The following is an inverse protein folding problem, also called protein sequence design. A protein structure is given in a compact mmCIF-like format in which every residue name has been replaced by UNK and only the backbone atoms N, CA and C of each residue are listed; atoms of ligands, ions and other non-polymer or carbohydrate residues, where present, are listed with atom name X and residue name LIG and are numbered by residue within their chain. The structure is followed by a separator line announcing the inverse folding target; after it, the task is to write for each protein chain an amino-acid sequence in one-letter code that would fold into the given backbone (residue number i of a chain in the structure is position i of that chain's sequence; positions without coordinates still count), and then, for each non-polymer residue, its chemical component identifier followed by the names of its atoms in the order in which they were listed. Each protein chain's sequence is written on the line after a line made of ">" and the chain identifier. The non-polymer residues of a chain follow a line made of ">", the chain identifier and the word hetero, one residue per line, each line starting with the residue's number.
data_IF_841617822746
#
_entry.id   IF_841617822746
#
_cell.length_a   1.000
_cell.length_b   1.000
_cell.length_c   1.000
_cell.angle_alpha   90.00
_cell.angle_beta   90.00
_cell.angle_gamma   90.00
#
_symmetry.space_group_name_H-M   'P 1'
#
loop_
_entity.id
_entity.type
_entity.pdbx_description
1 polymer ?
#
# COMPACT_ATOMS: atom_id res chain seq x y z
N UNK A 1 -10.21 32.18 11.23
CA UNK A 1 -10.62 31.17 10.29
C UNK A 1 -9.04 30.05 11.30
N UNK A 2 -9.14 29.40 11.32
CA UNK A 2 -8.41 28.19 11.63
C UNK A 2 -7.13 28.14 10.38
N UNK A 3 -5.76 28.57 10.93
CA UNK A 3 -4.92 28.36 9.16
C UNK A 3 -4.19 26.97 9.83
N UNK A 4 -4.15 26.36 9.04
CA UNK A 4 -3.25 25.18 8.94
C UNK A 4 -1.55 25.16 8.24
N UNK A 5 -0.50 24.59 8.37
CA UNK A 5 0.56 24.48 7.73
C UNK A 5 0.32 22.98 6.79
N UNK A 6 -0.16 22.53 7.12
CA UNK A 6 -0.75 21.22 6.41
C UNK A 6 -2.17 20.77 6.19
N UNK A 7 -2.53 20.13 4.90
CA UNK A 7 -4.19 19.40 5.19
C UNK A 7 -3.24 18.53 4.45
N UNK A 8 -3.36 16.87 4.93
CA UNK A 8 -3.14 15.86 4.77
C UNK A 8 -4.53 15.24 3.81
N UNK A 9 -4.51 14.40 2.53
CA UNK A 9 -5.84 14.09 2.39
C UNK A 9 -5.89 12.83 2.07
N UNK A 10 -6.53 11.77 2.98
CA UNK A 10 -6.95 10.68 2.63
C UNK A 10 -6.04 9.84 4.54
N UNK A 11 -6.89 9.18 4.96
CA UNK A 11 -6.51 8.63 6.36
C UNK A 11 -6.24 7.09 6.44
N UNK A 12 -5.57 6.70 5.22
CA UNK A 12 -4.84 5.37 5.06
C UNK A 12 -3.53 5.44 5.62
N UNK A 13 -3.13 3.96 5.68
CA UNK A 13 -1.37 4.16 6.43
C UNK A 13 -0.98 5.53 6.24
N UNK A 14 -0.77 5.39 4.76
CA UNK A 14 0.04 6.73 4.46
C UNK A 14 -0.15 8.30 5.47
N UNK A 15 -1.20 8.47 5.05
CA UNK A 15 -1.81 9.91 5.46
C UNK A 15 -1.65 10.01 6.58
N UNK A 16 -2.14 8.91 7.72
CA UNK A 16 -1.82 8.77 9.39
C UNK A 16 -0.47 8.96 9.63
N UNK A 17 0.79 8.36 9.13
CA UNK A 17 1.46 8.14 9.31
C UNK A 17 2.54 9.64 8.95
N UNK A 18 2.35 10.02 7.91
CA UNK A 18 2.84 11.30 7.36
C UNK A 18 2.35 12.45 8.47
N UNK A 19 1.06 12.24 8.48
CA UNK A 19 0.48 13.56 9.55
C UNK A 19 1.00 13.55 11.16
N UNK A 20 1.36 12.06 11.43
CA UNK A 20 1.74 12.01 12.80
C UNK A 20 3.19 12.30 13.30
N UNK A 21 4.23 12.49 11.54
CA UNK A 21 5.52 12.69 11.60
C UNK A 21 5.48 14.38 11.44
N UNK A 22 4.43 14.85 10.75
CA UNK A 22 4.72 15.87 10.69
C UNK A 22 4.78 17.09 11.72
N UNK A 23 3.16 16.55 12.11
CA UNK A 23 3.40 17.02 13.99
C UNK A 23 3.74 17.16 14.98
N UNK A 24 4.86 15.93 14.80
CA UNK A 24 6.02 15.85 15.43
C UNK A 24 7.16 17.18 15.63
N UNK A 25 6.96 17.49 14.38
CA UNK A 25 7.95 18.64 13.78
C UNK A 25 7.38 19.66 14.13
N UNK A 26 6.51 19.88 14.94
CA UNK A 26 5.89 20.98 15.19
C UNK A 26 4.70 21.81 13.76
N UNK A 27 4.33 21.10 13.11
CA UNK A 27 3.51 21.76 11.82
C UNK A 27 1.98 21.83 12.75
N UNK A 28 0.97 22.59 12.24
CA UNK A 28 -0.02 22.75 12.69
C UNK A 28 -0.68 21.66 11.37
N UNK A 29 -1.32 20.50 11.73
CA UNK A 29 -1.53 19.32 10.96
C UNK A 29 -3.10 19.78 10.70
N UNK A 30 -4.05 19.11 9.28
CA UNK A 30 -4.97 18.71 9.33
C UNK A 30 -5.49 17.16 8.58
N UNK A 31 -5.87 16.41 9.37
CA UNK A 31 -5.94 14.97 8.14
C UNK A 31 -7.22 15.23 7.95
N UNK A 32 -7.60 14.80 6.44
CA UNK A 32 -9.25 14.93 6.03
C UNK A 32 -9.50 13.11 5.66
N UNK A 33 -10.31 12.62 6.17
CA UNK A 33 -10.42 11.14 5.66
C UNK A 33 -12.21 11.12 5.48
N UNK A 34 -12.32 10.39 4.21
CA UNK A 34 -13.81 10.35 4.05
C UNK A 34 -14.71 9.38 4.78
N UNK A 35 -14.30 8.58 5.45
CA UNK A 35 -14.86 7.30 6.49
C UNK A 35 -14.23 7.23 7.71
N UNK A 36 -15.31 7.25 8.64
CA UNK A 36 -14.94 6.99 9.77
C UNK A 36 -14.72 6.09 10.81
N UNK A 37 -14.30 5.03 9.96
CA UNK A 37 -13.71 3.90 10.07
C UNK A 37 -12.17 3.64 8.86
N UNK A 38 -11.60 2.64 8.95
CA UNK A 38 -10.31 2.54 8.18
C UNK A 38 -11.07 1.62 7.06
N UNK A 39 -11.03 1.83 5.94
CA UNK A 39 -11.02 1.19 4.58
C UNK A 39 -10.17 1.24 3.54
N UNK A 40 -10.38 0.87 2.03
CA UNK A 40 -9.19 0.65 1.29
C UNK A 40 -7.81 -0.47 1.35
N UNK A 41 -7.19 0.02 0.64
CA UNK A 41 -6.01 -1.27 0.94
C UNK A 41 -5.18 -1.12 2.15
N UNK A 42 -5.17 -0.01 2.83
CA UNK A 42 -4.71 -0.34 4.17
C UNK A 42 -5.67 -1.31 5.03
N UNK A 43 -7.15 -1.32 5.10
CA UNK A 43 -7.98 -2.34 5.69
C UNK A 43 -7.72 -3.60 5.17
N UNK A 44 -7.87 -3.89 3.59
CA UNK A 44 -7.69 -4.63 3.35
C UNK A 44 -6.25 -5.21 2.65
N UNK A 45 -5.78 -5.32 3.26
CA UNK A 45 -4.18 -6.10 3.13
C UNK A 45 -3.48 -7.10 4.25
N UNK A 46 -2.64 -7.83 3.28
CA UNK A 46 -2.30 -8.89 4.19
C UNK A 46 -1.16 -8.38 5.05
N UNK A 47 -0.45 -7.24 4.67
CA UNK A 47 -0.03 -6.47 6.32
C UNK A 47 1.45 -6.72 6.47
N UNK A 48 1.73 -7.60 5.21
CA UNK A 48 3.23 -7.77 5.79
C UNK A 48 4.23 -6.83 5.23
N UNK A 49 5.45 -7.18 5.82
CA UNK A 49 6.73 -6.47 5.69
C UNK A 49 7.92 -7.24 5.22
N UNK A 50 7.67 -7.34 3.75
CA UNK A 50 8.86 -8.29 3.13
C UNK A 50 10.23 -7.50 2.84
N UNK A 51 11.33 -7.55 4.28
CA UNK A 51 12.43 -6.90 4.49
C UNK A 51 13.03 -7.70 3.66
N UNK A 52 13.05 -8.50 2.98
CA UNK A 52 14.02 -9.01 1.73
C UNK A 52 13.60 -9.11 0.24
N UNK A 53 12.58 -7.97 0.21
CA UNK A 53 12.29 -7.90 -1.19
C UNK A 53 13.00 -6.69 -1.75
N UNK A 54 14.00 -6.32 -1.14
CA UNK A 54 14.84 -5.53 -1.65
C UNK A 54 15.87 -5.82 -2.85
N UNK A 55 15.79 -5.31 -4.36
CA UNK A 55 17.11 -5.56 -5.11
C UNK A 55 18.00 -4.09 -5.17
N UNK A 56 17.95 -3.41 -4.99
CA UNK A 56 19.24 -1.89 -5.06
C UNK A 56 19.62 -1.90 -3.71
N UNK A 57 20.44 -0.73 -3.65
CA UNK A 57 21.23 -0.34 -2.26
C UNK A 57 19.86 0.55 -1.71
N UNK A 58 19.12 1.47 -2.76
CA UNK A 58 17.92 2.01 -2.28
C UNK A 58 16.87 1.14 -1.33
N UNK A 59 16.25 0.45 -2.42
CA UNK A 59 15.17 -0.53 -1.86
C UNK A 59 15.60 -0.94 -0.70
N UNK A 60 17.05 -1.89 -0.72
CA UNK A 60 17.46 -2.31 0.31
C UNK A 60 17.24 -1.32 1.55
N UNK A 61 18.21 -0.87 1.75
CA UNK A 61 18.09 -0.07 2.71
C UNK A 61 16.97 0.51 3.64
N UNK A 62 15.89 1.22 2.58
CA UNK A 62 14.24 1.97 3.35
C UNK A 62 13.86 0.09 3.81
N UNK A 63 13.92 -0.92 3.16
CA UNK A 63 13.37 -2.14 3.67
C UNK A 63 14.25 -2.52 5.35
N UNK A 64 15.52 -2.10 5.15
CA UNK A 64 15.92 -2.44 6.92
C UNK A 64 15.34 -1.22 7.40
N UNK A 65 15.28 0.16 7.13
CA UNK A 65 15.39 1.13 8.03
C UNK A 65 13.44 0.76 8.52
N UNK A 66 12.51 0.36 7.64
CA UNK A 66 11.43 -0.34 7.99
C UNK A 66 11.69 -1.32 9.35
N UNK A 67 11.92 -2.85 9.07
CA UNK A 67 12.42 -3.30 9.94
C UNK A 67 12.64 -2.84 11.20
N UNK A 68 13.42 -1.86 11.28
CA UNK A 68 14.34 -1.65 12.64
C UNK A 68 13.12 -0.63 13.11
N UNK A 69 12.35 0.30 12.17
CA UNK A 69 11.18 1.34 12.64
C UNK A 69 10.22 0.59 13.82
N UNK A 70 9.53 -0.60 12.78
CA UNK A 70 8.28 -1.65 13.69
C UNK A 70 9.15 -2.00 14.87
N UNK A 71 10.33 -2.57 14.84
CA UNK A 71 10.34 -2.49 16.69
C UNK A 71 10.32 -1.46 17.71
N UNK A 72 9.97 -0.82 17.44
CA UNK A 72 10.22 1.01 18.35
C UNK A 72 8.72 1.36 18.16
N UNK A 73 8.36 0.67 16.97
CA UNK A 73 6.52 1.57 16.48
C UNK A 73 5.62 1.36 17.59
N UNK A 74 5.30 0.22 18.47
CA UNK A 74 4.14 0.34 19.20
C UNK A 74 4.61 0.86 20.88
N UNK A 75 5.58 1.01 20.84
CA UNK A 75 6.13 1.94 22.18
C UNK A 75 6.00 3.14 21.75
N UNK A 76 6.30 3.96 20.25
CA UNK A 76 6.16 5.26 20.18
C UNK A 76 4.83 5.84 20.14
N UNK A 77 4.01 5.41 19.80
CA UNK A 77 2.90 5.03 18.80
C UNK A 77 1.84 5.02 20.23
N UNK A 78 2.02 4.14 21.70
CA UNK A 78 1.51 3.60 22.44
C UNK A 78 0.40 3.33 22.12
N UNK A 79 0.47 2.09 21.09
CA UNK A 79 -0.56 1.51 20.77
C UNK A 79 0.08 -0.46 20.03
N UNK A 80 -0.40 -1.25 20.53
CA UNK A 80 0.01 -2.08 20.35
C UNK A 80 0.11 -2.49 18.68
N UNK A 81 0.92 -2.78 17.93
CA UNK A 81 0.71 -2.41 16.61
C UNK A 81 0.58 -4.03 15.83
N UNK A 82 0.76 -5.12 17.04
CA UNK A 82 0.75 -6.40 16.95
C UNK A 82 2.04 -7.18 15.86
N UNK A 83 3.01 -6.22 15.76
CA UNK A 83 4.11 -6.67 14.88
C UNK A 83 4.43 -7.92 15.42
N UNK A 84 5.05 -8.76 14.65
CA UNK A 84 5.28 -9.83 14.83
C UNK A 84 6.51 -10.48 13.64
N UNK A 85 7.56 -11.27 13.40
CA UNK A 85 7.99 -11.80 12.41
C UNK A 85 7.41 -13.28 12.28
N UNK A 86 7.34 -13.93 11.24
CA UNK A 86 6.66 -15.07 10.56
C UNK A 86 7.47 -15.46 9.44
N UNK A 87 7.40 -17.08 9.30
CA UNK A 87 8.16 -17.36 7.84
C UNK A 87 7.01 -17.01 6.63
N UNK A 88 7.66 -16.76 5.94
CA UNK A 88 6.90 -17.04 4.72
C UNK A 88 7.04 -18.26 3.90
N UNK A 89 5.87 -18.88 3.14
CA UNK A 89 6.35 -19.90 2.29
C UNK A 89 5.64 -19.17 1.11
N UNK A 90 6.72 -19.03 0.18
CA UNK A 90 5.96 -19.20 -1.59
C UNK A 90 6.44 -20.38 -2.08
N UNK A 91 4.96 -20.44 -2.14
CA UNK A 91 4.65 -22.20 -3.23
C UNK A 91 5.02 -22.36 -4.72
N UNK A 92 5.39 -23.22 -5.08
CA UNK A 92 5.52 -23.22 -6.50
C UNK A 92 4.96 -24.33 -6.95
N UNK A 93 3.75 -23.97 -8.27
CA UNK A 93 2.83 -24.92 -8.66
C UNK A 93 3.70 -25.79 -9.61
N UNK A 94 3.16 -26.87 -10.08
CA UNK A 94 3.70 -28.14 -10.49
C UNK A 94 4.28 -27.92 -11.65
N UNK A 95 3.61 -26.57 -12.68
CA UNK A 95 4.10 -26.22 -13.77
C UNK A 95 5.34 -25.13 -13.68
N UNK A 96 5.81 -24.80 -12.79
CA UNK A 96 7.46 -24.48 -12.98
C UNK A 96 8.00 -24.92 -12.28
N UNK A 97 9.32 -24.38 -13.19
CA UNK A 97 11.06 -25.17 -12.26
C UNK A 97 11.12 -24.66 -11.52
N UNK A 98 11.39 -25.42 -9.71
CA UNK A 98 11.94 -24.44 -8.82
C UNK A 98 13.48 -23.62 -9.30
N UNK A 99 14.24 -24.37 -9.88
CA UNK A 99 15.73 -23.96 -9.99
C UNK A 99 15.82 -22.80 -10.99
N UNK A 100 14.96 -22.35 -12.01
CA UNK A 100 14.55 -21.26 -12.78
C UNK A 100 13.75 -20.40 -11.94
N UNK A 101 13.41 -20.10 -11.09
CA UNK A 101 12.33 -19.49 -10.38
C UNK A 101 13.59 -18.98 -9.44
N UNK A 102 14.72 -19.86 -8.84
CA UNK A 102 15.53 -19.53 -7.58
C UNK A 102 16.31 -18.83 -8.13
N UNK A 103 16.53 -18.46 -9.34
CA UNK A 103 17.24 -17.71 -10.45
C UNK A 103 16.47 -16.09 -10.12
N UNK A 104 15.35 -16.00 -10.60
CA UNK A 104 14.75 -14.65 -10.20
C UNK A 104 15.12 -14.23 -8.26
N UNK A 105 15.15 -15.20 -7.67
CA UNK A 105 15.22 -14.53 -6.21
C UNK A 105 16.83 -14.49 -6.04
N UNK A 106 17.82 -14.60 -6.90
CA UNK A 106 18.97 -14.56 -6.20
C UNK A 106 19.53 -13.12 -6.66
N UNK A 107 18.67 -11.97 -6.82
CA UNK A 107 19.04 -10.89 -6.90
C UNK A 107 18.16 -10.04 -5.71
N UNK A 108 17.46 -10.54 -4.85
CA UNK A 108 17.44 -10.66 -3.72
C UNK A 108 18.52 -10.29 -2.46
N UNK A 109 18.40 -9.19 -1.41
CA UNK A 109 19.12 -8.67 -0.61
C UNK A 109 19.08 -9.68 0.80
N UNK A 110 18.21 -10.65 0.62
CA UNK A 110 18.04 -11.69 1.65
C UNK A 110 17.48 -12.55 0.71
N UNK A 111 18.06 -13.72 0.09
CA UNK A 111 17.85 -14.61 -0.66
C UNK A 111 17.07 -15.29 -0.16
N UNK A 112 15.72 -16.01 -0.34
CA UNK A 112 14.75 -17.07 -0.16
C UNK A 112 15.28 -18.23 -0.25
N UNK A 113 15.60 -19.17 0.48
CA UNK A 113 15.85 -20.77 0.19
C UNK A 113 14.78 -21.20 -0.31
N UNK A 114 15.29 -22.25 -0.96
CA UNK A 114 14.75 -23.22 -1.69
C UNK A 114 14.49 -24.24 -0.82
N UNK A 115 13.45 -24.98 -0.55
CA UNK A 115 12.97 -26.40 0.14
C UNK A 115 12.10 -27.07 -0.72
N UNK A 116 12.08 -28.49 0.20
CA UNK A 116 11.56 -29.67 -0.56
C UNK A 116 9.99 -29.45 -0.42
N UNK A 117 8.99 -29.95 -1.02
CA UNK A 117 7.80 -30.42 -0.01
C UNK A 117 7.52 -30.97 0.88
N UNK A 118 8.48 -32.02 1.32
CA UNK A 118 8.49 -32.41 3.31
C UNK A 118 8.50 -31.36 3.63
N UNK A 119 9.50 -30.44 3.71
CA UNK A 119 9.86 -29.57 4.44
C UNK A 119 8.97 -28.63 4.77
N UNK A 120 8.28 -28.19 3.24
CA UNK A 120 7.25 -26.90 3.05
C UNK A 120 5.95 -27.59 3.99
N UNK A 121 5.42 -28.45 3.79
CA UNK A 121 4.24 -29.37 4.90
C UNK A 121 4.59 -29.82 6.45
N UNK A 122 5.99 -29.57 6.66
CA UNK A 122 6.63 -29.64 8.29
C UNK A 122 6.47 -27.94 8.66
N UNK A 123 6.77 -27.10 8.06
CA UNK A 123 6.25 -25.72 8.02
C UNK A 123 4.92 -25.10 8.25
N UNK A 124 4.15 -25.84 7.25
CA UNK A 124 2.82 -25.75 7.20
C UNK A 124 2.03 -26.66 6.70
N UNK A 125 1.25 -27.55 7.83
CA UNK A 125 0.67 -29.22 7.74
C UNK A 125 -0.46 -28.71 7.35
N UNK A 126 -0.81 -27.62 7.28
CA UNK A 126 -2.55 -27.23 6.29
C UNK A 126 -2.12 -27.21 4.36
N UNK A 127 -1.10 -27.51 4.50
CA UNK A 127 -0.65 -27.19 2.84
C UNK A 127 -0.84 -28.68 2.32
N UNK A 128 -1.46 -28.62 1.14
CA UNK A 128 -1.43 -29.25 0.11
C UNK A 128 -0.58 -30.18 -0.58
N UNK A 129 0.36 -31.24 -0.09
CA UNK A 129 1.67 -31.49 -0.93
C UNK A 129 1.32 -31.52 -2.68
N UNK A 130 0.40 -32.33 -3.26
CA UNK A 130 0.26 -32.41 -4.11
C UNK A 130 -0.18 -31.37 -4.96
N UNK A 131 0.06 -29.95 -4.71
CA UNK A 131 -0.17 -28.80 -5.29
C UNK A 131 0.98 -27.90 -5.33
N UNK A 132 2.31 -28.51 -5.02
CA UNK A 132 3.47 -27.95 -5.31
C UNK A 132 4.62 -28.71 -5.40
N UNK A 133 5.30 -28.34 -6.16
CA UNK A 133 6.81 -28.71 -6.02
C UNK A 133 7.84 -28.33 -5.34
N UNK A 134 7.58 -27.46 -5.00
CA UNK A 134 8.77 -27.36 -3.89
C UNK A 134 8.04 -25.96 -3.45
N UNK A 135 9.08 -25.14 -2.39
CA UNK A 135 8.49 -23.56 -1.58
C UNK A 135 9.79 -23.07 -1.84
N UNK A 136 9.98 -21.64 -1.87
CA UNK A 136 11.36 -20.83 -0.80
C UNK A 136 10.32 -20.64 0.56
N UNK A 137 11.02 -20.22 1.35
CA UNK A 137 11.24 -19.79 2.54
C UNK A 137 11.92 -18.76 3.01
N UNK A 138 11.51 -17.41 3.75
CA UNK A 138 12.13 -16.42 4.47
C UNK A 138 11.54 -15.94 5.49
N UNK A 139 12.40 -15.58 6.35
CA UNK A 139 11.34 -14.55 7.78
C UNK A 139 10.86 -13.08 6.91
N UNK A 140 10.22 -12.83 7.53
CA UNK A 140 9.19 -11.15 6.89
C UNK A 140 8.19 -10.99 8.59
N UNK A 141 7.95 -9.50 8.33
CA UNK A 141 7.15 -9.24 9.61
C UNK A 141 6.11 -9.15 8.93
N UNK A 142 4.68 -9.09 10.37
CA UNK A 142 3.49 -9.09 10.36
C UNK A 142 2.96 -7.93 11.17
N UNK A 143 1.76 -7.10 10.87
CA UNK A 143 1.31 -5.94 11.81
C UNK A 143 0.07 -6.59 11.56
N UNK A 144 -1.06 -5.60 12.79
CA UNK A 144 -2.09 -5.61 12.30
C UNK A 144 -2.21 -3.77 11.97
N UNK A 145 -3.38 -4.00 10.57
CA UNK A 145 -2.97 -2.85 9.30
C UNK A 145 -3.85 -1.89 10.30
N UNK A 146 -4.96 -2.43 10.90
CA UNK A 146 -6.14 -1.36 11.56
C UNK A 146 -5.10 -0.47 13.02
N UNK A 147 -4.69 -1.75 13.86
CA UNK A 147 -3.60 -0.98 15.12
C UNK A 147 -2.95 0.31 14.65
N UNK A 148 -1.91 -0.42 14.17
CA UNK A 148 -0.70 0.74 13.29
C UNK A 148 -1.31 1.94 12.94
N UNK A 149 -2.45 1.97 12.00
CA UNK A 149 -3.08 2.73 11.09
C UNK A 149 -3.96 3.53 12.63
N UNK A 150 -4.32 3.46 13.47
CA UNK A 150 -5.33 3.64 14.19
C UNK A 150 -3.74 4.47 15.56
N UNK A 151 -3.37 3.53 15.55
CA UNK A 151 -2.07 4.24 16.22
C UNK A 151 -1.15 5.45 15.80
N UNK A 152 -1.00 5.39 14.69
CA UNK A 152 -0.91 7.06 14.25
C UNK A 152 -1.45 7.88 14.13
N UNK A 153 -3.30 7.25 13.61
CA UNK A 153 -3.87 8.95 14.41
C UNK A 153 -3.99 9.20 15.35
N UNK A 154 -4.31 8.37 16.84
CA UNK A 154 -4.28 9.15 18.19
C UNK A 154 -2.81 9.50 18.20
N UNK A 155 -1.71 9.18 17.53
CA UNK A 155 -0.78 9.55 18.28
C UNK A 155 -0.60 11.04 17.49
N UNK A 156 -0.91 11.06 16.50
CA UNK A 156 -1.51 12.73 15.61
C UNK A 156 -2.25 13.68 16.98
N UNK A 157 -3.69 12.89 17.03
CA UNK A 157 -4.12 13.73 17.67
C UNK A 157 -3.66 14.08 19.26
N UNK A 158 -2.92 13.47 19.99
CA UNK A 158 -1.91 13.50 21.12
C UNK A 158 -1.37 14.99 20.79
N UNK A 159 -0.26 14.81 19.82
CA UNK A 159 0.49 15.69 19.29
C UNK A 159 -0.64 16.77 18.74
N UNK A 160 -1.78 17.21 19.24
CA UNK A 160 -2.45 18.52 18.65
C UNK A 160 -2.93 18.59 17.44
N UNK A 161 -2.32 17.94 16.30
CA UNK A 161 -2.94 17.45 14.82
C UNK A 161 -4.55 17.25 15.24
N UNK A 162 -5.33 17.52 13.95
CA UNK A 162 -6.94 17.26 14.06
C UNK A 162 -6.75 16.17 13.08
N UNK A 163 -7.99 15.68 12.99
CA UNK A 163 -8.79 14.87 12.02
C UNK A 163 -10.33 14.89 11.59
N UNK A 164 -10.44 15.33 10.84
CA UNK A 164 -12.22 15.29 10.37
C UNK A 164 -12.51 14.21 9.40
N UNK A 165 -13.85 13.58 9.59
CA UNK A 165 -14.56 12.77 8.39
C UNK A 165 -15.30 13.57 7.82
N UNK A 166 -14.47 13.76 6.56
CA UNK A 166 -15.53 15.00 5.25
C UNK A 166 -14.00 14.44 4.13
N UNK A 167 -15.20 14.37 3.41
CA UNK A 167 -14.96 13.60 1.67
C UNK A 167 -13.96 15.17 1.38
N UNK A 168 -12.95 15.08 0.77
CA UNK A 168 -12.46 16.16 -0.24
C UNK A 168 -13.05 15.82 -1.58
N UNK A 169 -13.38 16.90 -1.85
CA UNK A 169 -14.08 16.59 -3.19
C UNK A 169 -13.13 17.84 -4.34
N UNK A 170 -12.36 18.81 -3.96
CA UNK A 170 -11.86 19.20 -4.64
C UNK A 170 -10.37 20.32 -4.31
N UNK A 171 -9.53 20.75 -5.11
CA UNK A 171 -8.32 21.94 -4.79
C UNK A 171 -9.12 23.03 -4.87
N UNK A 172 -8.19 24.15 -3.67
CA UNK A 172 -9.03 25.67 -4.06
C UNK A 172 -7.68 26.43 -4.60
N UNK A 173 -7.89 26.65 -5.64
CA UNK A 173 -6.59 27.27 -6.42
C UNK A 173 -6.79 28.52 -6.63
N UNK A 174 -5.43 29.06 -6.37
CA UNK A 174 -5.14 30.71 -6.72
C UNK A 174 -4.32 31.42 -7.89
N UNK A 175 -4.51 31.90 -8.27
CA UNK A 175 -3.34 32.84 -9.26
C UNK A 175 -2.68 34.13 -8.71
N UNK A 176 -1.62 33.59 -8.77
CA UNK A 176 -0.44 34.81 -8.86
C UNK A 176 -0.45 35.61 -9.73
N UNK A 177 -1.13 36.70 -9.91
CA UNK A 177 -0.88 37.86 -10.77
C UNK A 177 0.24 39.28 -10.81
N UNK A 178 0.21 38.73 -9.75
CA UNK A 178 1.97 40.20 -9.38
C UNK A 178 3.33 39.76 -9.88
N UNK A 179 3.17 38.39 -10.20
CA UNK A 179 4.91 38.12 -10.77
C UNK A 179 4.28 37.97 -12.21
N UNK A 180 5.72 37.84 -13.14
CA UNK A 180 5.58 37.45 -14.30
C UNK A 180 5.60 36.18 -14.73
N UNK A 181 5.25 35.44 -13.84
CA UNK A 181 5.30 34.09 -13.92
C UNK A 181 4.01 33.72 -13.55
N UNK A 182 2.68 33.22 -14.37
CA UNK A 182 1.36 33.15 -13.95
C UNK A 182 1.77 31.80 -13.26
N UNK A 183 2.26 31.19 -11.58
CA UNK A 183 2.17 30.14 -11.46
C UNK A 183 0.82 29.93 -10.25
N UNK A 184 0.66 28.86 -10.71
CA UNK A 184 -1.37 27.99 -10.09
C UNK A 184 -0.71 27.71 -8.95
N UNK A 185 -1.32 27.85 -7.88
CA UNK A 185 -1.11 27.80 -6.29
C UNK A 185 -2.19 27.12 -5.90
N UNK A 186 -2.02 26.17 -5.55
CA UNK A 186 -3.13 24.82 -3.97
C UNK A 186 -3.09 26.06 -2.95
N UNK A 187 -4.09 26.30 -2.37
CA UNK A 187 -4.17 26.95 -0.85
C UNK A 187 -5.36 26.36 -0.20
N UNK A 188 -5.81 25.29 -0.42
CA UNK A 188 -7.04 24.46 -0.01
C UNK A 188 -7.66 23.64 -0.65
N UNK A 189 -8.49 23.05 0.22
CA UNK A 189 -8.98 21.73 -0.21
C UNK A 189 -10.57 22.22 0.13
N UNK A 190 -11.75 22.14 -1.07
CA UNK A 190 -13.33 22.07 -0.78
C UNK A 190 -13.20 20.56 -0.50
N UNK A 191 -14.60 20.41 0.09
CA UNK A 191 -15.17 19.25 0.63
C UNK A 191 -16.22 19.10 0.77
N UNK A 192 -17.27 17.94 1.40
CA UNK A 192 -19.02 18.23 1.28
C UNK A 192 -19.50 19.16 2.05
N UNK A 193 -18.63 19.57 2.91
CA UNK A 193 -19.28 20.21 4.33
C UNK A 193 -18.78 22.10 4.25
N UNK A 194 -17.30 21.88 3.66
CA UNK A 194 -16.71 23.66 3.96
C UNK A 194 -15.70 23.51 3.29
N UNK A 195 -14.82 24.55 3.26
CA UNK A 195 -13.56 25.09 2.36
C UNK A 195 -12.65 24.69 3.54
N UNK A 196 -11.44 23.83 3.56
CA UNK A 196 -10.31 24.64 4.54
C UNK A 196 -9.04 25.12 3.65
N UNK A 197 -8.92 25.94 4.56
CA UNK A 197 -7.61 26.70 3.70
C UNK A 197 -5.97 26.40 4.26
N UNK A 198 -5.08 25.90 4.02
CA UNK A 198 -3.67 25.61 4.65
C UNK A 198 -2.16 26.60 3.34
N UNK A 199 -1.30 26.28 4.24
CA UNK A 199 -0.29 26.55 3.63
C UNK A 199 0.48 25.62 2.13
N UNK A 200 -0.18 24.35 2.35
CA UNK A 200 0.46 23.10 1.78
C UNK A 200 -0.89 22.12 1.88
N UNK A 201 -0.81 21.12 0.78
CA UNK A 201 -1.45 20.48 1.03
C UNK A 201 -0.60 19.26 0.48
N UNK A 202 -1.12 17.87 1.27
CA UNK A 202 -0.43 16.70 0.26
C UNK A 202 -1.49 15.39 0.21
N UNK A 203 -1.09 14.70 -1.16
CA UNK A 203 -2.25 13.70 -1.27
C UNK A 203 -1.58 12.55 -1.68
N UNK A 204 -2.74 11.54 -0.55
CA UNK A 204 -1.92 10.18 0.72
C UNK A 204 -3.28 9.65 0.12
N UNK A 205 -4.06 9.71 -0.86
CA UNK A 205 -5.69 9.18 -0.98
C UNK A 205 -5.15 7.93 -2.02
N UNK A 206 -4.02 6.83 -1.79
CA UNK A 206 -4.14 5.84 -2.28
C UNK A 206 -4.30 5.76 -3.77
N UNK A 207 -5.00 4.53 -4.06
CA UNK A 207 -5.51 4.07 -5.59
C UNK A 207 -6.53 5.43 -6.19
N UNK A 208 -6.99 5.98 -5.55
CA UNK A 208 -7.44 7.06 -5.50
C UNK A 208 -6.93 8.32 -6.35
N UNK A 209 -5.70 8.73 -6.11
CA UNK A 209 -5.14 9.51 -5.87
C UNK A 209 -4.69 10.32 -7.71
N UNK A 210 -4.73 8.86 -8.58
CA UNK A 210 -4.16 10.03 -9.73
C UNK A 210 -5.99 10.47 -10.14
N UNK A 211 -6.82 9.86 -10.15
CA UNK A 211 -8.57 10.08 -10.25
C UNK A 211 -8.53 11.52 -9.95
N UNK A 212 -8.02 11.88 -8.23
CA UNK A 212 -8.21 12.76 -7.08
C UNK A 212 -7.51 14.20 -8.22
N UNK A 213 -6.41 13.70 -9.01
CA UNK A 213 -5.34 15.37 -9.33
C UNK A 213 -5.83 15.23 -10.99
N UNK A 214 -6.49 14.62 -11.35
CA UNK A 214 -6.67 14.43 -12.56
C UNK A 214 -7.76 15.26 -12.98
N UNK A 215 -8.79 15.21 -12.19
CA UNK A 215 -10.26 16.02 -11.59
C UNK A 215 -9.80 17.31 -11.49
N UNK A 216 -8.41 17.80 -10.87
CA UNK A 216 -7.85 19.04 -10.50
C UNK A 216 -7.21 19.72 -11.95
N UNK A 217 -7.06 18.59 -13.01
CA UNK A 217 -6.53 18.89 -14.23
C UNK A 217 -4.52 18.78 -13.80
N UNK A 218 -4.22 17.88 -12.23
CA UNK A 218 -2.93 17.30 -12.59
C UNK A 218 -3.33 15.92 -12.75
N UNK A 219 -1.63 16.15 -13.50
CA UNK A 219 -1.08 14.84 -14.25
C UNK A 219 -0.26 14.12 -13.05
N UNK A 220 -0.11 12.46 -12.81
CA UNK A 220 0.40 12.22 -12.08
C UNK A 220 0.40 10.97 -12.69
N UNK A 221 1.70 10.10 -12.27
CA UNK A 221 2.77 8.51 -12.43
C UNK A 221 1.90 7.51 -11.43
N UNK A 222 0.61 7.80 -10.51
CA UNK A 222 0.46 7.10 -10.11
C UNK A 222 -0.41 6.08 -10.28
N UNK A 223 -0.67 4.74 -10.25
CA UNK A 223 -1.78 3.64 -10.99
C UNK A 223 -2.59 3.17 -9.89
N UNK A 224 -3.54 2.35 -10.58
CA UNK A 224 -3.73 1.61 -8.91
C UNK A 224 -4.09 0.03 -10.05
N UNK A 225 -4.47 -1.03 -8.86
CA UNK A 225 -4.69 -2.49 -9.19
C UNK A 225 -5.86 -2.66 -8.14
N UNK A 226 -7.09 -3.24 -9.14
CA UNK A 226 -8.18 -3.55 -7.99
C UNK A 226 -7.83 -4.96 -7.46
N UNK A 227 -7.63 -5.08 -6.36
CA UNK A 227 -7.32 -6.25 -4.94
C UNK A 227 -8.72 -6.58 -4.70
N UNK A 228 -9.27 -8.04 -4.64
CA UNK A 228 -10.18 -8.85 -4.24
C UNK A 228 -9.52 -9.81 -3.38
N UNK A 229 -10.23 -9.90 -2.20
CA UNK A 229 -9.73 -10.85 -1.03
C UNK A 229 -10.81 -11.32 -0.42
N UNK A 230 -11.16 -12.81 0.15
CA UNK A 230 -12.10 -12.60 1.41
C UNK A 230 -11.09 -12.98 2.74
N UNK A 231 -12.01 -12.03 3.76
CA UNK A 231 -11.78 -12.29 5.07
C UNK A 231 -12.77 -13.13 5.92
N UNK A 232 -12.39 -14.24 6.82
CA UNK A 232 -12.81 -15.25 8.00
C UNK A 232 -12.98 -13.95 8.78
N UNK A 233 -14.42 -14.68 9.87
CA UNK A 233 -14.16 -14.06 11.19
C UNK A 233 -13.29 -14.92 11.77
N UNK A 234 -13.04 -14.78 13.18
CA UNK A 234 -11.73 -15.68 13.95
C UNK A 234 -12.73 -17.01 13.66
N UNK A 235 -11.43 -18.11 13.63
CA UNK A 235 -11.57 -19.23 13.43
C UNK A 235 -10.59 -20.68 14.13
N UNK A 236 -11.08 -21.03 14.29
CA UNK A 236 -10.12 -22.46 15.40
C UNK A 236 -9.30 -22.82 14.82
N UNK A 237 -8.89 -22.90 13.47
CA UNK A 237 -7.94 -23.14 12.36
C UNK A 237 -6.66 -22.55 12.64
N UNK A 238 -5.15 -23.10 12.58
CA UNK A 238 -4.04 -22.43 13.30
C UNK A 238 -3.43 -22.47 11.56
N UNK A 239 -2.91 -21.57 10.86
CA UNK A 239 -2.03 -21.29 10.21
C UNK A 239 -0.24 -20.87 10.41
N UNK A 240 0.98 -21.72 10.19
CA UNK A 240 2.18 -21.51 11.05
C UNK A 240 2.66 -20.42 10.23
N UNK A 241 2.20 -20.30 8.91
CA UNK A 241 3.28 -19.17 7.80
C UNK A 241 2.06 -18.55 7.36
N UNK A 242 2.89 -17.51 6.42
CA UNK A 242 2.31 -16.51 5.62
C UNK A 242 2.73 -17.78 4.38
N UNK A 243 1.10 -18.02 3.46
CA UNK A 243 1.43 -18.60 2.33
C UNK A 243 0.72 -17.95 1.11
N UNK A 244 2.18 -17.60 -0.04
CA UNK A 244 1.80 -17.15 -0.92
C UNK A 244 2.55 -17.96 -2.34
N UNK A 245 2.15 -17.57 -3.82
CA UNK A 245 2.61 -18.38 -4.79
C UNK A 245 4.10 -17.73 -5.14
N UNK A 246 5.10 -18.28 -5.12
CA UNK A 246 6.73 -18.11 -5.58
C UNK A 246 5.98 -16.86 -6.58
N UNK A 247 5.36 -16.76 -7.84
CA UNK A 247 4.97 -16.32 -9.00
C UNK A 247 3.95 -15.49 -9.31
N UNK A 248 3.71 -14.06 -8.69
CA UNK A 248 3.05 -13.29 -8.58
C UNK A 248 2.77 -12.64 -10.15
N UNK A 249 1.91 -12.93 -10.96
CA UNK A 249 1.82 -12.06 -12.33
C UNK A 249 0.99 -10.89 -12.04
N UNK A 250 0.81 -10.28 -10.80
CA UNK A 250 0.41 -8.78 -10.49
C UNK A 250 1.31 -8.36 -10.59
N UNK A 251 2.63 -7.98 -10.79
CA UNK A 251 3.80 -7.41 -10.63
C UNK A 251 3.87 -7.27 -11.88
N UNK A 252 4.12 -8.73 -12.56
CA UNK A 252 4.17 -8.27 -14.07
C UNK A 252 3.18 -7.29 -14.86
N UNK A 253 2.06 -7.82 -14.53
CA UNK A 253 0.43 -6.84 -15.24
C UNK A 253 0.84 -5.04 -14.88
N UNK A 254 1.28 -5.07 -13.35
CA UNK A 254 1.85 -4.02 -12.78
C UNK A 254 2.32 -2.94 -14.11
N UNK A 255 3.29 -3.35 -14.02
CA UNK A 255 5.11 -3.12 -14.81
C UNK A 255 4.39 -3.18 -16.33
N UNK A 256 3.81 -3.88 -16.81
CA UNK A 256 3.60 -3.99 -18.50
C UNK A 256 2.40 -2.68 -18.95
N UNK A 257 1.43 -2.00 -17.98
CA UNK A 257 0.04 -1.60 -18.27
C UNK A 257 0.80 -0.36 -17.28
N UNK A 258 1.95 0.55 -16.85
CA UNK A 258 2.03 1.66 -16.20
C UNK A 258 3.33 2.29 -17.67
N UNK A 259 3.29 1.69 -18.94
CA UNK A 259 3.99 2.27 -19.27
C UNK A 259 4.18 3.84 -20.13
N UNK A 260 4.58 4.28 -21.06
CA UNK A 260 4.88 5.88 -21.05
C UNK A 260 3.77 5.67 -22.14
N UNK A 261 3.27 4.89 -23.15
CA UNK A 261 2.16 4.72 -23.89
C UNK A 261 0.86 4.43 -24.27
N UNK A 262 0.82 3.70 -23.12
CA UNK A 262 -0.75 3.91 -22.15
C UNK A 262 -1.40 4.79 -21.48
N UNK A 263 -0.03 5.46 -21.09
CA UNK A 263 -0.25 6.90 -19.96
C UNK A 263 -1.63 7.61 -20.35
N UNK A 264 -1.53 7.63 -21.22
CA UNK A 264 -3.53 8.29 -21.80
C UNK A 264 -4.52 7.62 -21.51
N UNK A 265 -4.27 6.55 -21.73
CA UNK A 265 -5.76 5.39 -21.27
C UNK A 265 -5.72 5.06 -20.01
N UNK A 266 -5.22 5.49 -19.14
CA UNK A 266 -5.06 5.88 -17.72
C UNK A 266 -5.86 6.58 -17.26
N UNK A 267 -6.38 7.80 -17.78
CA UNK A 267 -7.13 8.77 -18.04
C UNK A 267 -8.45 8.76 -18.21
N UNK A 268 -8.87 7.70 -18.93
CA UNK A 268 -10.15 7.28 -19.71
C UNK A 268 -10.53 5.99 -18.95
N UNK A 269 -11.71 5.85 -18.50
CA UNK A 269 -11.83 4.94 -17.53
C UNK A 269 -12.77 3.86 -18.59
N UNK A 270 -12.63 2.70 -18.31
CA UNK A 270 -13.36 1.88 -18.80
C UNK A 270 -12.22 0.95 -19.65
N UNK A 271 -11.13 0.94 -19.68
CA UNK A 271 -9.88 0.35 -20.39
C UNK A 271 -9.94 -1.05 -19.46
N UNK A 272 -9.33 -2.50 -19.91
CA UNK A 272 -8.78 -3.10 -19.37
C UNK A 272 -7.63 -3.85 -20.32
N UNK A 273 -6.91 -3.97 -19.38
CA UNK A 273 -5.43 -3.41 -20.12
C UNK A 273 -5.11 -5.52 -20.20
N UNK A 274 -4.88 -6.12 -19.41
CA UNK A 274 -4.60 -7.53 -19.57
C UNK A 274 -6.07 -8.40 -18.55
N UNK A 275 -5.66 -9.66 -18.97
CA UNK A 275 -6.69 -10.44 -17.92
C UNK A 275 -6.51 -10.41 -16.40
N UNK A 276 -7.49 -10.56 -15.57
CA UNK A 276 -7.02 -10.99 -13.76
C UNK A 276 -6.06 -11.68 -13.57
N UNK A 277 -5.24 -11.64 -12.81
CA UNK A 277 -4.30 -12.75 -11.76
C UNK A 277 -5.40 -13.07 -11.18
N UNK A 278 -5.02 -14.54 -10.09
CA UNK A 278 -5.36 -14.78 -9.03
C UNK A 278 -3.83 -15.45 -8.45
N UNK A 279 -3.72 -14.98 -7.49
CA UNK A 279 -2.30 -15.36 -6.39
C UNK A 279 -3.26 -15.82 -5.11
N UNK A 280 -3.22 -17.50 -5.16
CA UNK A 280 -4.00 -18.07 -4.03
C UNK A 280 -3.02 -18.17 -2.90
N UNK A 281 -2.73 -17.14 -1.94
CA UNK A 281 -2.43 -17.09 -0.42
C UNK A 281 -3.01 -16.72 0.56
N UNK A 282 -2.35 -16.94 1.81
CA UNK A 282 -3.34 -17.08 2.89
C UNK A 282 -2.80 -16.30 4.31
N UNK A 283 -2.77 -15.08 4.81
CA UNK A 283 -2.09 -15.21 6.36
C UNK A 283 -3.38 -14.99 7.38
N UNK A 284 -2.99 -15.07 8.30
CA UNK A 284 -3.91 -15.18 9.70
C UNK A 284 -3.22 -14.41 10.56
N UNK A 285 -4.27 -13.72 11.46
CA UNK A 285 -3.95 -12.25 11.86
C UNK A 285 -3.97 -12.59 13.59
N UNK A 286 -3.61 -12.05 14.51
CA UNK A 286 -3.30 -12.23 15.89
C UNK A 286 -4.92 -12.87 16.49
N UNK A 287 -5.96 -12.36 15.99
CA UNK A 287 -7.59 -12.58 16.47
C UNK A 287 -7.57 -13.77 15.77
N UNK A 288 -7.14 -14.84 15.31
CA UNK A 288 -7.51 -15.46 14.12
C UNK A 288 -8.73 -15.27 13.33
N UNK A 289 -8.70 -14.54 12.33
CA UNK A 289 -9.05 -14.20 11.29
C UNK A 289 -8.16 -14.52 10.50
N UNK A 290 -8.39 -14.97 9.23
CA UNK A 290 -7.48 -15.12 7.82
C UNK A 290 -7.81 -14.45 6.59
N UNK A 291 -7.47 -14.02 6.08
CA UNK A 291 -7.23 -13.38 5.17
C UNK A 291 -6.78 -14.23 3.61
N UNK A 292 -7.53 -14.34 2.61
CA UNK A 292 -7.14 -15.67 1.63
C UNK A 292 -7.39 -14.25 0.22
N UNK A 293 -6.80 -14.57 -0.01
CA UNK A 293 -6.71 -14.02 -1.79
C UNK A 293 -5.43 -14.17 -2.59
N UNK A 294 -5.29 -13.83 -3.93
CA UNK A 294 -5.84 -12.38 -4.18
C UNK A 294 -5.56 -12.61 -5.67
N UNK A 295 -7.29 -11.54 -5.81
CA UNK A 295 -7.56 -11.52 -7.10
C UNK A 295 -6.62 -9.35 -7.76
N UNK A 296 -6.46 -9.80 -8.80
CA UNK A 296 -5.57 -8.37 -9.18
C UNK A 296 -6.38 -8.21 -10.48
N UNK A 297 -6.77 -7.14 -10.60
CA UNK A 297 -7.56 -6.38 -12.18
C UNK A 297 -6.88 -5.00 -12.25
N UNK A 298 -6.03 -4.83 -13.11
CA UNK A 298 -5.46 -3.31 -13.95
C UNK A 298 -6.78 -3.38 -14.73
N UNK A 299 -7.45 -2.17 -14.14
CA UNK A 299 -8.72 -1.55 -14.58
C UNK A 299 -8.47 0.21 -14.82
N UNK A 300 -8.93 0.61 -15.74
CA UNK A 300 -8.70 2.68 -15.35
C UNK A 300 -9.79 3.25 -14.82
N UNK A 301 -11.07 2.29 -14.47
CA UNK A 301 -12.22 3.49 -13.81
C UNK A 301 -11.75 2.29 -12.44
N UNK A 302 -11.92 3.63 -11.51
CA UNK A 302 -11.37 3.33 -10.27
C UNK A 302 -12.76 2.76 -9.30
N UNK A 303 -13.76 2.71 -9.90
CA UNK A 303 -15.35 2.76 -9.59
C UNK A 303 -15.75 1.50 -10.42
N UNK A 304 -14.87 1.01 -11.58
CA UNK A 304 -14.95 -0.54 -11.65
C UNK A 304 -15.91 -1.68 -11.02
N UNK A 305 -17.23 -2.08 -11.55
CA UNK A 305 -17.89 -2.86 -11.04
C UNK A 305 -17.54 -4.32 -10.85
N UNK A 306 -17.08 -4.63 -9.90
CA UNK A 306 -16.46 -6.36 -10.01
C UNK A 306 -18.04 -7.20 -9.25
N UNK A 307 -17.66 -7.98 -9.78
CA UNK A 307 -18.91 -9.20 -9.39
C UNK A 307 -18.12 -10.44 -8.33
N UNK A 308 -18.79 -9.66 -6.95
CA UNK A 308 -18.13 -10.59 -5.81
C UNK A 308 -18.39 -12.42 -6.01
N UNK A 309 -19.57 -12.40 -6.10
CA UNK A 309 -19.97 -13.87 -5.99
C UNK A 309 -18.61 -14.68 -7.05
N UNK A 310 -18.66 -14.24 -8.22
CA UNK A 310 -17.91 -14.39 -9.41
C UNK A 310 -16.20 -14.87 -8.87
N UNK A 311 -16.21 -13.83 -7.87
CA UNK A 311 -14.01 -13.53 -7.29
C UNK A 311 -14.29 -14.41 -6.15
N UNK A 312 -15.24 -14.35 -5.38
CA UNK A 312 -15.64 -15.13 -3.85
C UNK A 312 -15.14 -17.04 -4.63
N UNK A 313 -16.04 -16.97 -5.83
CA UNK A 313 -16.00 -18.45 -6.57
C UNK A 313 -14.34 -18.94 -6.89
N UNK A 314 -13.75 -17.82 -7.49
CA UNK A 314 -12.55 -18.11 -7.88
C UNK A 314 -11.18 -18.27 -7.08
N UNK A 315 -11.49 -17.57 -5.48
CA UNK A 315 -10.83 -17.42 -4.82
C UNK A 315 -10.70 -18.80 -3.84
N UNK A 316 -11.78 -19.14 -3.47
CA UNK A 316 -12.40 -21.02 -2.86
C UNK A 316 -11.43 -21.60 -4.03
N UNK A 317 -11.61 -21.87 -4.74
CA UNK A 317 -11.37 -23.02 -5.39
C UNK A 317 -9.80 -22.79 -6.16
N UNK A 318 -8.80 -21.96 -5.93
CA UNK A 318 -7.87 -21.56 -5.95
C UNK A 318 -7.17 -22.12 -5.06
N UNK A 319 -7.51 -21.43 -3.70
CA UNK A 319 -7.24 -21.59 -2.48
C UNK A 319 -7.20 -23.02 -1.89
N UNK A 320 -8.22 -23.70 -1.90
CA UNK A 320 -8.81 -25.02 -1.46
C UNK A 320 -8.07 -25.86 -2.46
N UNK A 321 -6.90 -25.75 -3.31
CA UNK A 321 -5.92 -26.05 -4.47
C UNK A 321 -4.76 -26.45 -3.36
N UNK A 322 -4.36 -25.32 -2.77
CA UNK A 322 -3.42 -24.99 -2.09
C UNK A 322 -3.83 -25.40 -0.68
N UNK A 323 -4.31 -25.14 0.29
CA UNK A 323 -4.60 -25.31 1.24
C UNK A 323 -5.83 -25.48 1.54
N UNK A 324 -6.68 -26.84 1.50
CA UNK A 324 -8.09 -27.07 1.55
C UNK A 324 -8.55 -26.86 2.31
N UNK A 325 -8.09 -26.62 3.88
CA UNK A 325 -8.94 -26.31 4.72
C UNK A 325 -9.79 -25.06 4.67
N UNK A 326 -8.84 -23.94 4.01
CA UNK A 326 -9.42 -22.68 3.94
C UNK A 326 -11.00 -22.72 2.64
N UNK A 327 -10.92 -23.75 1.37
CA UNK A 327 -11.87 -23.83 0.85
C UNK A 327 -13.25 -23.01 1.24
N UNK A 328 -13.69 -23.98 2.35
CA UNK A 328 -14.94 -23.38 2.72
C UNK A 328 -15.49 -22.95 3.89
N UNK A 329 -14.67 -22.16 4.63
CA UNK A 329 -14.79 -21.39 5.41
C UNK A 329 -15.40 -19.96 5.49
N UNK A 330 -16.54 -19.67 6.33
CA UNK A 330 -17.21 -18.91 6.47
C UNK A 330 -16.48 -17.57 5.84
N UNK A 331 -16.72 -16.57 4.92
CA UNK A 331 -15.60 -15.39 4.47
C UNK A 331 -16.76 -14.23 4.21
N UNK A 332 -15.99 -13.32 4.13
CA UNK A 332 -16.50 -12.37 3.79
C UNK A 332 -15.52 -11.53 2.56
N UNK A 333 -16.18 -11.30 0.83
CA UNK A 333 -15.64 -10.31 -0.11
C UNK A 333 -14.96 -8.93 0.14
N UNK A 334 -14.08 -8.92 0.10
CA UNK A 334 -13.44 -7.45 0.06
C UNK A 334 -13.30 -6.84 -0.70
N UNK A 335 -12.78 -5.65 -1.84
CA UNK A 335 -12.21 -5.20 -2.51
C UNK A 335 -11.93 -3.78 -2.08
N UNK A 336 -10.56 -3.34 -2.79
CA UNK A 336 -9.72 -2.00 -2.81
C UNK A 336 -8.89 -1.91 -4.02
N UNK A 337 -8.55 -0.83 -3.76
CA UNK A 337 -7.42 -0.34 -5.10
C UNK A 337 -5.82 -0.20 -4.31
N UNK A 338 -4.80 -0.67 -4.50
CA UNK A 338 -3.95 -0.74 -4.11
C UNK A 338 -2.98 0.59 -5.17
N UNK A 339 -2.13 1.20 -4.94
CA UNK A 339 -1.72 2.12 -5.48
C UNK A 339 -0.12 1.83 -6.08
N UNK A 340 0.56 1.89 -7.20
CA UNK A 340 1.72 1.59 -7.23
C UNK A 340 2.21 2.54 -8.65
N UNK A 341 3.81 2.97 -8.90
CA UNK A 341 4.02 3.64 -9.87
C UNK A 341 5.12 2.30 -10.70
N UNK A 342 5.01 3.34 -11.89
CA UNK A 342 5.78 2.35 -13.33
C UNK A 342 7.11 2.18 -13.15
N UNK A 343 7.91 2.16 -11.80
CA UNK A 343 9.53 1.90 -11.13
C UNK A 343 9.38 1.49 -9.61
N UNK A 344 8.04 0.71 -9.77
CA UNK A 344 7.72 -0.02 -8.19
C UNK A 344 8.74 1.32 -7.10
N UNK A 345 8.50 2.29 -6.58
CA UNK A 345 9.26 3.42 -5.88
C UNK A 345 8.25 4.26 -5.76
N UNK A 346 7.53 4.58 -4.53
CA UNK A 346 6.95 5.61 -4.33
C UNK A 346 7.01 6.80 -4.93
N UNK A 347 5.86 7.77 -4.75
CA UNK A 347 5.88 9.39 -4.95
C UNK A 347 5.91 10.26 -4.07
N UNK A 348 6.72 10.57 -4.02
CA UNK A 348 7.36 11.63 -2.74
C UNK A 348 7.72 12.96 -2.99
N UNK A 349 6.36 14.11 -2.49
CA UNK A 349 7.66 15.23 -2.61
C UNK A 349 6.63 16.71 -3.19
N UNK A 350 6.45 17.57 -3.54
CA UNK A 350 6.27 18.83 -4.38
C UNK A 350 5.78 17.91 -5.96
N UNK A 351 4.34 18.36 -6.33
CA UNK A 351 4.16 18.10 -7.67
C UNK A 351 5.05 19.20 -8.47
N UNK A 352 5.36 19.01 -9.42
CA UNK A 352 5.87 19.78 -10.78
C UNK A 352 5.35 21.04 -10.88
N UNK A 353 5.82 22.03 -10.78
CA UNK A 353 4.79 23.17 -12.03
C UNK A 353 3.70 23.67 -11.20
N UNK A 354 3.72 23.39 -9.94
CA UNK A 354 2.39 24.00 -9.18
C UNK A 354 2.66 23.67 -7.64
N UNK A 355 2.52 25.27 -7.52
CA UNK A 355 2.70 25.47 -5.54
C UNK A 355 1.41 24.89 -4.61
N UNK A 356 2.61 24.47 -3.31
CA UNK A 356 1.14 24.41 -2.07
C UNK A 356 0.86 23.13 -2.09
N UNK A 357 0.89 21.92 -3.70
CA UNK A 357 0.61 20.60 -3.43
C UNK A 357 1.81 19.30 -3.70
N UNK A 358 1.58 18.30 -2.83
CA UNK A 358 2.43 17.14 -2.97
C UNK A 358 1.36 16.04 -3.16
N UNK A 359 2.71 15.00 -3.45
CA UNK A 359 2.19 13.77 -3.02
C UNK A 359 2.59 12.80 -2.19
N UNK A 360 2.40 11.86 -1.72
CA UNK A 360 3.11 10.87 -0.65
C UNK A 360 2.38 9.20 -1.30
N UNK A 361 2.44 8.68 -2.02
CA UNK A 361 1.52 7.78 -3.07
C UNK A 361 2.55 7.09 -3.37
N UNK A 362 1.73 5.92 -4.40
CA UNK A 362 2.37 4.82 -5.19
C UNK A 362 3.10 3.47 -4.66
N UNK A 363 2.91 3.41 -3.22
CA UNK A 363 3.38 2.34 -2.20
C UNK A 363 3.22 1.30 -2.34
N UNK A 364 3.98 0.12 -2.86
CA UNK A 364 3.86 -1.31 -3.70
C UNK A 364 3.75 -2.17 -2.04
N UNK A 365 4.41 -1.83 -1.38
CA UNK A 365 4.85 -2.59 0.22
C UNK A 365 4.47 -0.96 1.12
N UNK A 366 3.60 -0.92 1.83
CA UNK A 366 2.79 0.21 2.31
C UNK A 366 3.38 0.09 3.72
N UNK A 367 3.12 -0.96 4.37
CA UNK A 367 3.33 -1.55 5.85
C UNK A 367 4.86 -1.40 6.18
N UNK A 368 5.99 -1.55 5.29
CA UNK A 368 7.92 -1.62 4.95
C UNK A 368 7.88 -0.12 5.09
N UNK A 369 6.90 0.78 4.18
CA UNK A 369 8.01 1.36 3.62
C UNK A 369 7.51 2.92 3.91
N UNK A 370 5.98 2.63 4.41
CA UNK A 370 5.67 4.37 5.15
C UNK A 370 6.11 4.95 6.33
N UNK A 371 6.33 3.86 7.52
CA UNK A 371 7.16 4.12 8.39
C UNK A 371 8.16 4.73 8.39
N UNK A 372 8.95 4.38 7.54
CA UNK A 372 10.57 5.28 7.29
C UNK A 372 10.62 6.60 6.45
N UNK A 373 9.97 6.48 5.20
CA UNK A 373 9.24 7.67 4.67
C UNK A 373 8.38 8.56 4.92
N UNK A 374 7.41 8.10 5.95
CA UNK A 374 7.03 9.47 6.16
C UNK A 374 8.03 10.36 7.10
N UNK A 375 8.51 9.76 8.36
CA UNK A 375 9.75 10.28 8.47
C UNK A 375 11.04 11.31 7.92
N UNK A 376 11.11 10.72 7.23
CA UNK A 376 12.22 11.25 6.09
C UNK A 376 11.61 12.26 5.60
N UNK A 377 10.47 12.36 5.17
CA UNK A 377 9.38 13.42 4.32
C UNK A 377 9.25 14.62 4.98
N UNK A 378 8.71 14.34 6.56
CA UNK A 378 8.67 14.92 7.27
C UNK A 378 9.66 15.63 7.63
N UNK A 379 11.20 15.44 8.27
CA UNK A 379 12.19 15.91 8.19
C UNK A 379 12.57 17.11 7.02
N UNK A 380 12.67 16.33 5.72
CA UNK A 380 12.69 17.21 4.69
C UNK A 380 11.99 18.32 4.33
N UNK A 381 10.70 18.84 5.00
CA UNK A 381 10.13 19.38 4.62
C UNK A 381 10.00 20.32 5.96
N UNK A 382 11.12 19.39 6.89
CA UNK A 382 11.70 20.65 8.15
C UNK A 382 12.66 21.28 8.09
N UNK A 383 13.15 21.04 6.33
CA UNK A 383 14.40 21.90 6.53
C UNK A 383 15.59 21.39 5.89
N UNK A 384 15.73 19.80 6.55
CA UNK A 384 16.88 18.62 6.20
C UNK A 384 17.13 18.10 5.05
N UNK A 385 18.23 18.22 4.72
CA UNK A 385 18.81 17.61 3.31
C UNK A 385 18.18 15.99 3.29
N UNK A 386 17.30 15.51 2.83
CA UNK A 386 17.61 14.02 2.35
C UNK A 386 17.66 13.74 0.66
N UNK A 387 18.78 12.89 0.28
CA UNK A 387 18.75 12.41 -1.11
C UNK A 387 17.82 12.06 -1.56
N UNK A 388 17.42 10.89 -0.66
CA UNK A 388 16.40 9.83 -1.02
C UNK A 388 15.06 9.96 -1.30
N UNK A 389 14.51 11.35 -0.45
CA UNK A 389 12.94 12.05 -1.15
C UNK A 389 13.38 12.53 -2.12
N UNK A 390 14.94 13.36 -2.40
CA UNK A 390 14.86 13.64 -3.55
C UNK A 390 14.64 12.38 -4.72
N UNK A 391 15.52 11.34 -4.39
CA UNK A 391 15.14 10.74 -5.96
C UNK A 391 13.81 9.86 -5.85
N UNK A 392 13.08 10.22 -4.74
CA UNK A 392 11.03 9.79 -4.97
C UNK A 392 10.46 10.67 -5.89
N UNK A 393 11.04 11.77 -5.27
CA UNK A 393 10.54 13.06 -6.13
C UNK A 393 9.43 12.72 -7.46
N UNK A 394 8.10 13.55 -7.92
CA UNK A 394 7.36 13.03 -8.82
C UNK A 394 7.82 14.04 -10.10
N UNK A 395 9.51 14.95 -9.80
CA UNK A 395 10.23 15.35 -11.08
C UNK A 395 10.47 14.28 -11.94
N UNK A 396 11.40 13.51 -11.23
CA UNK A 396 11.87 11.84 -12.01
C UNK A 396 11.03 11.62 -13.26
N UNK A 397 9.90 11.78 -13.10
CA UNK A 397 9.17 11.66 -14.43
C UNK A 397 8.91 12.81 -15.61
N UNK A 398 9.20 13.89 -15.14
CA UNK A 398 9.05 15.17 -16.19
C UNK A 398 10.37 15.12 -17.22
#
# INVERSE_FOLDING_TARGET
>A
MKSYDWIVIGGGITGAALSYELAKKGFVVLLLEKYSSLKGASRYSYATLPYWFGTTDLTNQLFQEGRQRHHYLSEELETDTQFRELDLLLTIAPEYDPEKIATNFSEYNIVPRLISVEEACEMEPLLNKEAITGAFTVSQGHVSPEAITLGYSQALTRLGGQIEISEVTGLVKTRDNSTHSCSERITGVYTTDKTYHAANIVVCAGGISRHFLKSAGISTRVYFTHAEMLETPPVDLQLNTIVIPAVQKRFEYEAATSTVELEQMWDEPGHKFVPFSLDAGAVQFKNNSIRIGQISRVLTDPHAKIDPVQSETAIRVEIGKVLPALENLPATWHHCLIAYSSDDLPLIGAIPNIEGIHIFSGFSSPFALVPPLAKRFANYLAGENDEIIQQLSPSRFV
#
